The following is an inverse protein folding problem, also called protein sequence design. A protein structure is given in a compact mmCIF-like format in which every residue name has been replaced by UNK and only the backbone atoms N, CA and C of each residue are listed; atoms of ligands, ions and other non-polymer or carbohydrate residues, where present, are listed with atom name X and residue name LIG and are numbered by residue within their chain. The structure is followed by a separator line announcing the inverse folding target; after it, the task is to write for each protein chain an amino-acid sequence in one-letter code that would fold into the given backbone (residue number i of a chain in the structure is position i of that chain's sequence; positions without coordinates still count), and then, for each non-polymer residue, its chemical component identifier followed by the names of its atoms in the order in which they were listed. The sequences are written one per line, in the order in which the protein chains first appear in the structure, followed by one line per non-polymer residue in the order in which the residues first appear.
data_IF_313696551011
#
_entry.id   IF_313696551011
#
_cell.length_a   1.000
_cell.length_b   1.000
_cell.length_c   1.000
_cell.angle_alpha   90.00
_cell.angle_beta   90.00
_cell.angle_gamma   90.00
#
_symmetry.space_group_name_H-M   'P 1'
#
loop_
_entity.id
_entity.type
_entity.pdbx_description
1 polymer ?
#
# COMPACT_ATOMS: atom_id res chain seq x y z
N UNK A 1 -17.41 40.24 -29.82
CA UNK A 1 -18.08 38.70 -28.98
C UNK A 1 -16.86 37.69 -29.08
N UNK A 2 -16.31 37.97 -29.96
CA UNK A 2 -15.07 36.67 -29.50
C UNK A 2 -14.06 36.56 -28.78
N UNK A 3 -13.59 37.81 -28.20
CA UNK A 3 -12.71 37.77 -26.61
C UNK A 3 -12.90 37.02 -26.09
N UNK A 4 -14.41 36.92 -25.42
CA UNK A 4 -15.03 35.88 -24.53
C UNK A 4 -14.61 34.30 -24.48
N UNK A 5 -15.01 33.60 -26.06
CA UNK A 5 -14.86 32.42 -26.00
C UNK A 5 -13.26 32.23 -26.54
N UNK A 6 -12.37 32.59 -26.84
CA UNK A 6 -11.11 32.38 -26.78
C UNK A 6 -10.32 32.66 -25.08
N UNK A 7 -11.07 33.19 -24.46
CA UNK A 7 -10.69 33.16 -22.79
C UNK A 7 -11.23 31.64 -22.05
N UNK A 8 -12.26 31.89 -22.59
CA UNK A 8 -12.80 30.31 -21.98
C UNK A 8 -12.01 29.35 -22.97
N UNK A 9 -11.87 29.22 -23.92
CA UNK A 9 -10.85 27.72 -24.65
C UNK A 9 -9.53 28.10 -24.25
N UNK A 10 -8.89 29.02 -23.38
CA UNK A 10 -7.64 28.84 -23.22
C UNK A 10 -7.72 28.91 -21.64
N UNK A 11 -8.32 29.17 -20.81
CA UNK A 11 -8.60 28.66 -19.48
C UNK A 11 -9.22 27.23 -19.69
N UNK A 12 -10.12 26.47 -19.99
CA UNK A 12 -9.90 25.05 -20.17
C UNK A 12 -8.79 24.47 -20.76
N UNK A 13 -8.54 24.70 -21.77
CA UNK A 13 -6.84 23.94 -22.07
C UNK A 13 -5.67 23.67 -20.80
N UNK A 14 -5.62 24.94 -20.33
CA UNK A 14 -5.05 25.49 -18.68
C UNK A 14 -5.74 24.32 -17.73
N UNK A 15 -6.26 24.07 -17.64
CA UNK A 15 -7.01 22.99 -16.22
C UNK A 15 -6.80 21.56 -16.84
N UNK A 16 -7.59 21.59 -18.56
CA UNK A 16 -7.03 20.29 -18.88
C UNK A 16 -5.18 19.68 -18.48
N UNK A 17 -4.56 21.02 -19.28
CA UNK A 17 -2.91 20.47 -19.08
C UNK A 17 -2.57 20.23 -17.24
N UNK A 18 -3.37 20.72 -16.90
CA UNK A 18 -3.13 20.59 -15.49
C UNK A 18 -3.44 19.55 -14.38
N UNK A 19 -4.42 19.42 -15.07
CA UNK A 19 -4.89 18.09 -14.40
C UNK A 19 -4.19 16.39 -15.01
N UNK A 20 -4.07 16.88 -16.35
CA UNK A 20 -3.09 15.55 -16.58
C UNK A 20 -1.84 15.34 -16.04
N UNK A 21 -0.81 16.52 -15.99
CA UNK A 21 0.52 16.98 -15.01
C UNK A 21 0.36 16.15 -13.81
N UNK A 22 -1.16 16.65 -13.26
CA UNK A 22 -0.93 16.08 -11.73
C UNK A 22 -0.85 14.80 -11.89
N UNK A 23 -1.94 14.16 -12.68
CA UNK A 23 -2.02 12.53 -13.34
C UNK A 23 -0.70 11.72 -13.59
N UNK A 24 0.17 12.06 -14.60
CA UNK A 24 1.13 12.19 -14.71
C UNK A 24 2.20 11.76 -13.44
N UNK A 25 2.15 12.92 -12.60
CA UNK A 25 3.08 12.84 -11.68
C UNK A 25 2.97 12.30 -10.55
N UNK A 26 1.62 11.85 -10.45
CA UNK A 26 1.01 10.67 -9.18
C UNK A 26 1.44 9.39 -9.97
N UNK A 27 1.23 8.40 -11.14
CA UNK A 27 1.63 7.82 -12.07
C UNK A 27 3.18 7.38 -11.63
N UNK A 28 4.16 8.40 -11.75
CA UNK A 28 5.21 8.34 -11.92
C UNK A 28 6.09 8.17 -10.65
N UNK A 29 5.37 8.78 -9.10
CA UNK A 29 5.63 8.94 -8.02
C UNK A 29 5.44 7.14 -7.37
N UNK A 30 3.46 6.15 -8.23
CA UNK A 30 3.86 5.23 -7.72
C UNK A 30 4.76 4.07 -8.11
N UNK A 31 4.86 4.29 -9.59
CA UNK A 31 5.65 3.64 -10.24
C UNK A 31 7.78 3.81 -9.25
N UNK A 32 7.76 4.19 -8.74
CA UNK A 32 9.46 4.82 -7.77
C UNK A 32 8.54 4.02 -6.79
N UNK A 33 7.44 4.32 -6.26
CA UNK A 33 7.05 3.87 -5.23
C UNK A 33 7.13 1.84 -4.88
N UNK A 34 6.86 1.50 -6.14
CA UNK A 34 6.70 0.14 -6.56
C UNK A 34 8.04 0.14 -6.68
N UNK A 35 8.75 0.49 -7.87
CA UNK A 35 10.44 0.10 -7.70
C UNK A 35 10.89 -0.45 -6.31
N UNK A 36 11.19 0.96 -5.09
CA UNK A 36 11.46 0.72 -3.82
C UNK A 36 11.28 0.18 -3.18
N UNK A 37 9.82 -0.26 -3.57
CA UNK A 37 9.34 -1.47 -2.62
C UNK A 37 9.50 -2.96 -3.07
N UNK A 38 9.68 -2.90 -4.53
CA UNK A 38 10.16 -4.48 -4.46
C UNK A 38 12.30 -4.33 -4.08
N UNK A 39 12.83 -3.81 -4.32
CA UNK A 39 13.79 -3.52 -4.25
C UNK A 39 14.54 -3.78 -2.68
N UNK A 40 13.72 -3.15 -1.34
CA UNK A 40 13.97 -2.96 -0.80
C UNK A 40 12.76 -3.90 0.25
N UNK A 41 12.13 -4.68 -0.02
CA UNK A 41 11.28 -5.13 0.86
C UNK A 41 12.28 -6.70 0.66
N UNK A 42 13.23 -7.35 -0.06
CA UNK A 42 13.77 -8.30 0.21
C UNK A 42 15.04 -8.20 1.59
N UNK A 43 15.37 -6.67 1.49
CA UNK A 43 16.51 -6.89 1.75
C UNK A 43 16.69 -6.55 3.27
N UNK A 44 15.26 -6.41 4.13
CA UNK A 44 15.22 -6.15 5.69
C UNK A 44 14.26 -7.51 5.72
N UNK A 45 14.32 -8.80 5.10
CA UNK A 45 12.76 -9.55 5.34
C UNK A 45 13.71 -10.56 6.30
N UNK A 46 12.57 -10.85 7.83
CA UNK A 46 13.31 -11.23 8.89
C UNK A 46 11.96 -12.57 8.75
N UNK A 47 12.43 -13.76 8.47
CA UNK A 47 11.50 -14.92 8.18
C UNK A 47 9.89 -14.61 8.10
N UNK A 48 9.57 -14.61 7.27
CA UNK A 48 7.83 -14.55 6.76
C UNK A 48 7.67 -12.78 7.34
N UNK A 49 8.44 -12.47 7.93
CA UNK A 49 8.06 -10.70 8.33
C UNK A 49 8.54 -9.80 7.20
N UNK A 50 7.73 -8.53 6.78
CA UNK A 50 8.47 -7.64 5.86
C UNK A 50 8.33 -6.22 6.46
N UNK A 51 9.00 -5.50 7.66
CA UNK A 51 8.39 -4.30 7.77
C UNK A 51 8.56 -3.20 6.67
N UNK A 52 9.38 -3.40 6.03
CA UNK A 52 10.10 -2.17 5.01
C UNK A 52 8.31 -2.24 4.40
N UNK A 53 7.67 -3.01 3.60
CA UNK A 53 6.74 -3.21 2.89
C UNK A 53 5.85 -2.62 3.61
N UNK A 54 5.59 -2.53 5.39
CA UNK A 54 4.34 -1.90 6.04
C UNK A 54 4.78 -0.41 5.46
N UNK A 55 6.34 -0.18 6.03
CA UNK A 55 6.66 1.44 5.58
C UNK A 55 6.54 1.86 4.87
N UNK A 56 6.51 1.37 3.04
CA UNK A 56 6.17 1.68 2.03
C UNK A 56 4.58 1.94 2.19
N UNK A 57 3.51 0.70 2.25
CA UNK A 57 2.36 0.62 2.37
C UNK A 57 1.77 2.40 2.65
N UNK A 58 1.91 2.66 3.99
CA UNK A 58 2.13 4.20 5.10
C UNK A 58 2.53 5.29 3.97
N UNK A 59 3.58 4.90 3.97
CA UNK A 59 4.11 6.58 3.32
C UNK A 59 3.60 6.68 1.40
N UNK A 60 2.85 5.60 0.45
CA UNK A 60 2.60 5.73 -0.28
C UNK A 60 1.05 6.24 -0.18
N UNK A 61 0.51 5.63 1.34
CA UNK A 61 -0.89 5.96 1.47
C UNK A 61 -0.84 7.34 2.06
N UNK A 62 0.24 7.87 2.32
CA UNK A 62 0.11 9.40 2.80
C UNK A 62 0.39 10.31 1.53
N UNK A 63 1.11 9.88 0.46
CA UNK A 63 1.66 10.95 -0.47
C UNK A 63 0.35 10.84 -2.05
N UNK A 64 -0.14 9.45 -2.01
CA UNK A 64 -0.89 9.49 -2.84
C UNK A 64 -2.49 8.88 -2.49
N UNK A 65 -2.55 8.31 -1.39
CA UNK A 65 -4.08 8.05 -0.93
C UNK A 65 -4.04 6.61 -0.79
N UNK A 66 -5.40 6.19 -0.97
CA UNK A 66 -5.95 4.83 -0.67
C UNK A 66 -5.85 3.99 -1.95
N UNK A 67 -6.54 5.13 -2.82
CA UNK A 67 -6.74 3.65 -4.24
C UNK A 67 -4.97 3.47 -4.84
N UNK A 68 -4.14 4.55 -4.94
CA UNK A 68 -2.63 4.54 -4.99
C UNK A 68 -2.27 3.85 -4.30
N UNK A 69 -2.06 3.39 -2.78
CA UNK A 69 -1.61 2.93 -1.96
C UNK A 69 -1.83 1.06 -2.15
N UNK A 70 -3.33 1.13 -2.56
CA UNK A 70 -3.66 -0.28 -2.54
C UNK A 70 -3.31 -0.86 -3.83
N UNK A 71 -3.17 0.05 -5.05
CA UNK A 71 -2.70 -0.24 -6.20
C UNK A 71 -0.71 -0.38 -6.19
N UNK A 72 -0.54 0.05 -5.46
CA UNK A 72 1.29 -0.28 -4.92
C UNK A 72 1.48 -1.87 -4.34
N UNK A 73 0.60 -1.70 -3.28
CA UNK A 73 0.49 -2.57 -2.69
C UNK A 73 0.64 -4.11 -3.81
N UNK A 74 -0.64 -4.12 -4.52
CA UNK A 74 -0.76 -5.23 -4.81
C UNK A 74 0.08 -5.69 -6.43
N UNK A 75 0.74 -4.39 -6.67
CA UNK A 75 1.80 -4.40 -7.83
C UNK A 75 3.06 -4.67 -7.14
N UNK A 76 3.33 -4.36 -6.26
CA UNK A 76 5.06 -5.21 -5.09
C UNK A 76 4.38 -6.70 -5.05
N UNK A 77 3.13 -7.17 -4.18
CA UNK A 77 2.93 -7.97 -4.00
C UNK A 77 2.78 -9.28 -5.35
N UNK A 78 2.31 -8.91 -6.51
CA UNK A 78 2.71 -9.64 -7.51
C UNK A 78 4.01 -9.90 -7.92
N UNK A 79 4.27 -8.48 -8.10
CA UNK A 79 6.15 -8.71 -8.86
C UNK A 79 7.33 -9.95 -7.63
N UNK A 80 6.55 -9.38 -6.52
CA UNK A 80 7.63 -10.39 -5.36
C UNK A 80 6.93 -11.91 -5.36
N UNK A 81 5.47 -12.28 -5.79
CA UNK A 81 5.21 -13.75 -6.47
C UNK A 81 5.78 -14.08 -7.80
N UNK A 82 5.85 -13.77 -8.59
CA UNK A 82 6.24 -13.77 -9.64
C UNK A 82 8.09 -14.06 -9.40
N UNK A 83 8.53 -12.83 -9.58
CA UNK A 83 10.08 -13.14 -9.99
C UNK A 83 10.96 -13.66 -8.09
N UNK A 84 10.28 -13.60 -7.49
CA UNK A 84 10.66 -13.90 -5.73
C UNK A 84 10.44 -15.49 -5.06
N UNK A 85 9.39 -16.16 -5.80
CA UNK A 85 8.59 -17.09 -5.52
C UNK A 85 7.92 -16.71 -3.77
N UNK A 86 7.50 -15.43 -3.68
CA UNK A 86 6.79 -15.39 -2.55
C UNK A 86 5.65 -16.08 -1.96
N UNK A 87 5.47 -16.64 -1.12
CA UNK A 87 3.93 -17.27 -0.89
C UNK A 87 3.00 -15.68 -1.07
N UNK A 88 1.42 -16.04 -1.79
CA UNK A 88 0.50 -15.64 -1.51
C UNK A 88 0.12 -14.14 -0.14
N UNK A 89 0.55 -14.75 0.93
CA UNK A 89 0.30 -14.47 1.73
C UNK A 89 1.07 -13.02 1.78
N UNK A 90 1.88 -12.96 1.52
CA UNK A 90 2.82 -11.06 0.66
C UNK A 90 1.63 -10.35 0.46
N UNK A 91 0.55 -10.73 -0.65
CA UNK A 91 0.22 -9.70 -0.99
C UNK A 91 -1.27 -9.86 -0.23
N UNK A 92 -1.99 -10.94 0.25
CA UNK A 92 -3.16 -10.73 1.17
C UNK A 92 -3.17 -10.29 2.64
N UNK A 93 -2.01 -9.84 2.82
CA UNK A 93 -1.61 -8.91 3.92
C UNK A 93 -0.82 -7.59 4.08
N UNK A 94 -1.13 -7.24 2.64
CA UNK A 94 -0.23 -5.85 2.48
C UNK A 94 -1.76 -4.92 1.71
N UNK A 95 -2.40 -5.68 1.22
CA UNK A 95 -3.28 -4.86 0.37
C UNK A 95 -4.29 -4.35 1.08
N UNK A 96 -4.94 -5.25 2.29
CA UNK A 96 -6.01 -4.41 3.23
C UNK A 96 -5.32 -3.61 3.99
N UNK A 97 -3.79 -3.58 4.61
CA UNK A 97 -3.19 -2.30 5.12
C UNK A 97 -3.22 -1.09 4.65
N UNK A 98 -2.65 -1.21 3.14
CA UNK A 98 -2.31 -0.21 2.45
C UNK A 98 -3.51 0.66 1.78
N UNK A 99 -4.49 -0.11 1.98
CA UNK A 99 -5.93 0.63 1.83
C UNK A 99 -6.69 0.99 3.43
N UNK A 100 -6.68 0.72 3.94
CA UNK A 100 -7.17 1.08 5.13
C UNK A 100 -6.04 2.23 5.72
N UNK A 101 -4.81 2.11 5.89
CA UNK A 101 -4.18 3.17 6.04
C UNK A 101 -4.22 4.58 5.64
N UNK A 102 -4.93 4.46 3.97
CA UNK A 102 -4.79 5.59 3.26
C UNK A 102 -6.21 6.51 3.94
N UNK A 103 -7.14 5.52 3.74
CA UNK A 103 -8.71 5.42 4.26
C UNK A 103 -8.50 6.47 5.95
N UNK A 104 -7.73 5.94 6.60
CA UNK A 104 -7.60 6.17 8.34
C UNK A 104 -6.51 7.99 8.09
N UNK A 105 -6.10 7.47 7.49
CA UNK A 105 -5.35 9.09 7.38
C UNK A 105 -5.92 10.36 6.73
N UNK A 106 -6.84 10.30 5.81
CA UNK A 106 -7.81 11.10 5.44
C UNK A 106 -8.70 11.40 6.00
N UNK A 107 -9.81 10.59 6.52
CA UNK A 107 -10.40 10.34 7.79
C UNK A 107 -10.03 11.33 8.93
N UNK A 108 -8.87 10.97 9.10
CA UNK A 108 -8.23 11.94 10.70
C UNK A 108 -7.80 13.47 9.99
N UNK A 109 -8.21 13.64 8.55
CA UNK A 109 -7.33 15.07 8.36
C UNK A 109 -5.71 14.87 8.42
N UNK A 110 -5.10 14.23 8.01
CA UNK A 110 -3.50 14.42 7.66
C UNK A 110 -2.71 13.56 8.77
N UNK A 111 -3.50 13.00 9.95
CA UNK A 111 -2.74 12.52 10.98
C UNK A 111 -1.99 11.21 10.56
N UNK A 112 -0.80 11.01 10.97
CA UNK A 112 0.45 10.00 10.49
C UNK A 112 0.02 8.80 11.05
N UNK A 113 -0.37 9.14 12.57
CA UNK A 113 -0.43 7.94 13.38
C UNK A 113 -2.08 7.46 13.31
N UNK A 114 -2.99 7.68 12.70
CA UNK A 114 -3.83 6.93 11.98
C UNK A 114 -4.11 6.27 10.90
N UNK A 115 -3.02 6.98 9.89
CA UNK A 115 -2.07 5.67 8.66
C UNK A 115 -1.60 4.52 9.49
N UNK A 116 -1.07 4.85 10.31
CA UNK A 116 -0.47 3.80 11.05
C UNK A 116 -1.16 2.35 12.17
N UNK A 117 -2.15 3.35 12.78
CA UNK A 117 -3.34 2.32 12.97
C UNK A 117 -3.95 1.77 12.19
N UNK A 118 -4.27 2.44 11.15
CA UNK A 118 -5.32 2.00 9.44
C UNK A 118 -4.10 0.65 9.33
N UNK A 119 -2.46 0.95 9.04
CA UNK A 119 -2.25 -0.23 8.41
C UNK A 119 -1.64 -1.12 9.75
N UNK A 120 -1.66 -1.52 10.93
CA UNK A 120 -1.84 -2.42 12.11
C UNK A 120 -3.10 -3.40 11.87
N UNK A 121 -4.21 -2.43 11.54
CA UNK A 121 -5.22 -2.89 11.96
C UNK A 121 -5.71 -3.99 10.27
N UNK A 122 -5.60 -2.98 9.11
CA UNK A 122 -6.10 -3.41 7.90
C UNK A 122 -4.85 -4.93 7.60
N UNK A 123 -3.64 -4.91 7.52
CA UNK A 123 -2.63 -6.31 7.44
C UNK A 123 -2.84 -6.99 8.81
N UNK A 124 -2.71 -6.35 10.32
CA UNK A 124 -2.65 -7.23 11.36
C UNK A 124 -3.56 -8.00 11.78
N UNK A 125 -4.66 -7.63 11.44
CA UNK A 125 -5.96 -8.44 11.43
C UNK A 125 -6.62 -8.91 10.34
N UNK A 126 -7.55 -7.74 9.50
CA UNK A 126 -7.76 -8.55 8.59
C UNK A 126 -6.66 -9.15 7.56
N UNK A 127 -5.99 -8.60 7.25
CA UNK A 127 -5.04 -9.62 6.19
C UNK A 127 -4.31 -10.77 6.92
N UNK A 128 -4.35 -10.71 8.16
CA UNK A 128 -3.74 -12.42 8.64
C UNK A 128 -4.93 -12.98 8.48
N UNK A 129 -6.34 -12.98 8.78
CA UNK A 129 -7.72 -13.56 8.71
C UNK A 129 -7.75 -13.94 7.19
N UNK A 130 -7.53 -13.61 6.14
CA UNK A 130 -8.20 -13.53 5.11
C UNK A 130 -6.69 -14.85 4.70
N UNK A 131 -5.19 -14.10 5.03
CA UNK A 131 -4.28 -14.78 4.25
C UNK A 131 -4.44 -16.50 5.45
N UNK A 132 -5.00 -16.84 6.50
CA UNK A 132 -5.51 -18.46 6.39
C UNK A 132 -5.96 -19.28 5.65
N UNK A 133 -7.28 -18.79 4.87
CA UNK A 133 -7.93 -19.48 3.90
C UNK A 133 -7.13 -19.44 2.70
N UNK A 134 -6.47 -18.29 2.06
CA UNK A 134 -5.72 -18.21 0.86
C UNK A 134 -4.55 -19.45 1.24
N UNK A 135 -3.70 -19.36 2.12
CA UNK A 135 -2.90 -20.82 2.33
C UNK A 135 -3.01 -22.00 2.71
N UNK A 136 -4.12 -22.14 2.80
CA UNK A 136 -4.86 -23.30 3.26
C UNK A 136 -5.21 -24.08 1.88
N UNK A 137 -6.04 -23.37 1.04
CA UNK A 137 -5.85 -23.63 -0.75
C UNK A 137 -5.08 -23.55 -1.71
N UNK A 138 -4.93 -22.43 -1.51
CA UNK A 138 -3.55 -22.53 -2.91
C UNK A 138 -2.07 -23.35 -2.03
N UNK A 139 -1.78 -23.59 -1.05
CA UNK A 139 -0.61 -23.90 -0.56
C UNK A 139 -0.75 -25.27 0.42
N UNK A 140 -1.86 -25.95 0.32
CA UNK A 140 -2.51 -27.01 1.03
C UNK A 140 -1.57 -27.14 2.48
N UNK A 141 -1.84 -25.87 3.32
CA UNK A 141 -1.32 -25.42 4.26
C UNK A 141 -2.25 -25.89 4.95
N UNK A 142 -3.18 -27.07 5.55
CA UNK A 142 -3.75 -27.43 6.52
C UNK A 142 -3.76 -27.98 7.63
N UNK A 143 -4.20 -27.04 8.61
CA UNK A 143 -4.19 -27.84 10.52
C UNK A 143 -3.36 -26.50 11.08
N UNK A 144 -3.07 -25.70 10.38
CA UNK A 144 -3.22 -24.19 10.65
C UNK A 144 -4.44 -23.47 11.96
N UNK A 145 -3.91 -23.47 12.98
CA UNK A 145 -5.19 -21.99 13.30
C UNK A 145 -5.24 -20.77 12.91
N UNK A 146 -6.71 -20.22 12.72
CA UNK A 146 -6.87 -19.36 12.11
C UNK A 146 -6.05 -17.98 12.10
N UNK A 147 -5.66 -17.98 13.67
CA UNK A 147 -4.68 -16.29 14.29
C UNK A 147 -3.35 -17.64 14.03
N UNK A 148 -3.19 -18.05 13.01
CA UNK A 148 -1.63 -17.97 13.03
C UNK A 148 -0.28 -17.62 12.05
N UNK A 149 -1.29 -16.23 11.55
CA UNK A 149 -0.15 -15.74 11.15
C UNK A 149 -0.49 -14.16 12.03
N UNK A 150 -1.11 -13.78 12.63
CA UNK A 150 -1.81 -12.42 13.43
C UNK A 150 -0.42 -12.38 13.64
N UNK A 151 0.04 -12.77 14.76
CA UNK A 151 1.31 -12.02 15.31
C UNK A 151 2.30 -11.48 14.52
N UNK A 152 2.99 -12.75 13.86
CA UNK A 152 3.47 -12.09 12.63
C UNK A 152 3.65 -10.96 11.71
N UNK A 153 2.11 -10.68 11.47
CA UNK A 153 1.91 -9.70 10.75
C UNK A 153 1.75 -8.17 11.87
N UNK A 154 1.37 -8.40 13.01
CA UNK A 154 0.85 -7.66 13.87
C UNK A 154 2.93 -7.20 14.11
N UNK A 155 3.43 -7.87 14.50
CA UNK A 155 4.92 -7.85 14.87
C UNK A 155 5.30 -6.92 13.44
N UNK A 156 5.39 -7.18 12.18
CA UNK A 156 5.86 -6.65 10.81
C UNK A 156 5.22 -5.21 10.62
N UNK A 157 3.82 -5.13 11.17
CA UNK A 157 3.50 -3.88 10.84
C UNK A 157 3.27 -3.01 12.01
N UNK A 158 3.67 -3.00 13.02
CA UNK A 158 4.38 -2.39 14.50
C UNK A 158 5.37 -1.68 13.97
N UNK A 159 6.65 -3.03 13.38
CA UNK A 159 7.79 -2.15 13.69
C UNK A 159 7.41 -1.35 12.48
N UNK A 160 7.10 -1.75 11.00
CA UNK A 160 6.80 -0.33 9.49
C UNK A 160 6.71 0.60 10.06
N UNK A 161 5.26 0.37 10.97
CA UNK A 161 4.62 1.62 11.67
C UNK A 161 5.33 2.83 12.42
N UNK A 162 6.34 1.91 13.10
CA UNK A 162 7.17 2.97 14.51
C UNK A 162 7.84 3.54 13.30
N UNK A 163 8.64 2.76 12.33
CA UNK A 163 9.88 3.53 11.08
C UNK A 163 9.09 4.84 10.72
N UNK A 164 7.70 4.19 10.12
CA UNK A 164 6.80 5.52 8.80
C UNK A 164 6.51 6.12 9.94
N UNK A 165 6.09 6.66 11.18
CA UNK A 165 5.49 7.22 12.20
C UNK A 165 7.41 8.25 12.72
N UNK A 166 8.08 8.01 12.29
CA UNK A 166 9.57 8.78 12.97
C UNK A 166 10.18 9.08 11.33
N UNK A 167 9.92 8.87 9.88
CA UNK A 167 10.39 9.23 8.96
C UNK A 167 9.72 10.06 8.48
#
# INVERSE_FOLDING_TARGET
MSASADQIFISRRFIIMNTDRSKTLRMVMLAMMVAIGVVISPILRIEGMCPTAHLINIVCSVLLGPWYSLLCATLIGIIRMMFMGIPPLALTGAVFGAFLSGVFYRASHGKIICAVIGEIFGTGIIGSLVSYPVMAFLMGRSGLNAFFYTPMFLAATCMGGTIAYFF
#
